data_IF_832655003200
#
_entry.id   IF_832655003200
#
_cell.length_a   1.000
_cell.length_b   1.000
_cell.length_c   1.000
_cell.angle_alpha   90.00
_cell.angle_beta   90.00
_cell.angle_gamma   90.00
#
_symmetry.space_group_name_H-M   'P 1'
#
loop_
_entity.id
_entity.type
_entity.pdbx_description
1 polymer ?
#
# COMPACT_ATOMS: atom_id res chain seq x y z
N UNK A 1 37.18 15.91 3.85
CA UNK A 1 36.69 16.97 5.23
C UNK A 1 37.82 16.61 6.49
N UNK A 2 37.86 15.14 6.76
CA UNK A 2 38.51 15.05 8.07
C UNK A 2 40.05 16.11 7.78
N UNK A 3 40.73 15.63 6.55
CA UNK A 3 41.75 16.17 6.11
C UNK A 3 41.70 18.22 6.01
N UNK A 4 40.98 18.13 5.74
CA UNK A 4 40.62 19.85 5.57
C UNK A 4 40.75 20.41 7.00
N UNK A 5 39.95 19.59 7.71
CA UNK A 5 39.87 19.81 9.31
C UNK A 5 41.32 20.29 10.01
N UNK A 6 41.81 18.89 9.38
CA UNK A 6 43.53 19.13 10.54
C UNK A 6 43.99 20.34 9.83
N UNK A 7 43.93 20.63 8.92
CA UNK A 7 44.74 21.80 8.60
C UNK A 7 44.10 23.06 9.22
N UNK A 8 43.00 23.26 9.49
CA UNK A 8 41.83 24.35 10.40
C UNK A 8 42.65 24.23 11.68
N UNK A 9 42.23 22.99 12.56
CA UNK A 9 42.64 22.90 13.47
C UNK A 9 44.47 23.30 13.96
N UNK A 10 45.35 23.24 13.44
CA UNK A 10 46.60 23.54 13.30
C UNK A 10 46.82 24.82 13.06
N UNK A 11 46.31 25.24 12.35
CA UNK A 11 46.23 27.12 12.40
C UNK A 11 46.02 27.73 13.36
N UNK A 12 47.17 28.72 14.08
CA UNK A 12 46.89 29.17 15.19
C UNK A 12 46.44 30.75 14.83
N UNK A 13 45.72 31.02 13.21
CA UNK A 13 44.80 32.13 13.17
C UNK A 13 43.58 32.07 13.30
N UNK A 14 42.89 30.83 13.64
CA UNK A 14 41.38 30.30 13.78
C UNK A 14 41.68 30.26 15.55
N UNK A 15 40.26 31.11 16.09
CA UNK A 15 40.10 31.29 17.14
C UNK A 15 39.67 29.53 17.55
N UNK A 16 40.01 29.64 19.18
CA UNK A 16 39.23 28.38 19.67
C UNK A 16 37.71 27.83 19.61
N UNK A 17 36.97 29.01 19.67
CA UNK A 17 35.56 28.83 19.54
C UNK A 17 35.33 28.30 18.48
N UNK A 18 35.58 28.92 17.54
CA UNK A 18 35.51 28.45 15.93
C UNK A 18 36.08 27.08 15.35
N UNK A 19 37.25 26.56 16.05
CA UNK A 19 37.36 25.48 16.06
C UNK A 19 36.49 23.93 16.87
N UNK A 20 36.26 24.58 17.92
CA UNK A 20 35.11 24.49 18.46
C UNK A 20 33.71 23.59 17.88
N UNK A 21 33.72 24.86 17.41
CA UNK A 21 32.22 24.74 16.43
C UNK A 21 32.18 23.61 14.88
N UNK A 22 33.52 24.05 14.39
CA UNK A 22 33.76 22.97 13.01
C UNK A 22 33.74 21.63 13.62
N UNK A 23 34.62 21.43 14.99
CA UNK A 23 34.96 19.89 15.19
C UNK A 23 33.45 19.27 15.68
N UNK A 24 32.53 19.75 15.95
CA UNK A 24 31.04 19.90 16.39
C UNK A 24 30.18 19.33 15.09
N UNK A 25 30.51 20.13 14.37
CA UNK A 25 29.42 19.88 13.18
C UNK A 25 30.19 18.83 12.16
N UNK A 26 31.46 19.02 12.00
CA UNK A 26 32.42 17.24 11.12
C UNK A 26 31.82 15.81 12.18
N UNK A 27 31.72 16.07 13.20
CA UNK A 27 31.43 14.83 14.44
C UNK A 27 29.94 15.07 13.76
N UNK A 28 28.84 15.84 13.72
CA UNK A 28 27.36 15.41 13.18
C UNK A 28 27.89 14.65 11.86
N UNK A 29 28.40 15.46 11.19
CA UNK A 29 28.25 14.86 9.93
C UNK A 29 28.86 13.66 9.47
N UNK A 30 29.60 13.60 10.42
CA UNK A 30 30.03 11.50 10.48
C UNK A 30 28.96 10.85 10.68
N UNK A 31 28.59 10.99 11.90
CA UNK A 31 27.11 10.45 11.95
C UNK A 31 25.79 10.33 11.44
N UNK A 32 25.67 11.56 11.07
CA UNK A 32 24.74 11.74 9.62
C UNK A 32 25.10 10.39 8.23
N UNK A 33 26.28 10.56 8.05
CA UNK A 33 27.33 9.87 6.96
C UNK A 33 27.20 8.30 7.42
N UNK A 34 27.28 7.99 8.26
CA UNK A 34 26.98 6.43 9.04
C UNK A 34 25.85 6.12 8.78
N UNK A 35 24.91 6.60 9.37
CA UNK A 35 23.59 6.65 9.35
C UNK A 35 22.83 6.41 7.92
N UNK A 36 23.04 7.47 6.92
CA UNK A 36 22.92 7.26 5.88
C UNK A 36 23.28 5.90 5.09
N UNK A 37 24.50 5.78 5.57
CA UNK A 37 25.27 4.57 4.35
C UNK A 37 24.93 3.22 4.99
N UNK A 38 24.62 3.29 6.37
CA UNK A 38 23.65 2.09 7.28
C UNK A 38 21.85 2.09 6.33
N UNK A 39 20.97 2.82 6.08
CA UNK A 39 20.34 3.15 6.03
C UNK A 39 19.97 2.62 4.09
N UNK A 40 21.39 2.83 3.73
CA UNK A 40 21.16 2.73 1.98
C UNK A 40 21.57 0.66 2.44
N UNK A 41 22.25 0.12 3.15
CA UNK A 41 22.79 -1.36 3.15
C UNK A 41 21.30 -1.95 3.23
N UNK A 42 20.37 -1.13 4.42
CA UNK A 42 19.38 -1.93 4.50
C UNK A 42 18.11 -1.86 3.24
N UNK A 43 18.22 -0.65 2.80
CA UNK A 43 17.42 -0.40 1.70
C UNK A 43 17.50 -1.23 0.37
N UNK A 44 19.04 -1.73 0.85
CA UNK A 44 19.50 -2.55 -0.37
C UNK A 44 19.56 -4.16 -0.51
N UNK A 45 19.04 -3.92 1.22
CA UNK A 45 18.89 -5.32 1.41
C UNK A 45 17.15 -6.11 1.29
N UNK A 46 16.34 -4.51 1.60
CA UNK A 46 14.82 -4.88 1.27
C UNK A 46 14.62 -5.35 0.07
N UNK A 47 14.99 -4.12 -0.90
CA UNK A 47 15.27 -4.15 -2.54
C UNK A 47 15.41 -5.19 -3.20
N UNK A 48 15.93 -6.33 -2.64
CA UNK A 48 16.66 -7.87 -2.72
C UNK A 48 15.67 -8.62 -2.30
N UNK A 49 14.95 -8.66 -1.29
CA UNK A 49 14.66 -9.33 -0.47
C UNK A 49 12.90 -9.29 -1.58
N UNK A 50 12.64 -8.17 -2.05
CA UNK A 50 11.07 -7.55 -2.91
C UNK A 50 11.10 -7.81 -4.15
N UNK A 51 12.32 -8.17 -4.53
CA UNK A 51 12.84 -8.00 -6.48
C UNK A 51 12.93 -6.66 -6.91
N UNK A 52 13.14 -5.80 -6.04
CA UNK A 52 13.36 -4.11 -6.61
C UNK A 52 14.61 -3.79 -7.37
N UNK A 53 14.65 -3.28 -8.50
CA UNK A 53 15.74 -3.08 -9.25
C UNK A 53 16.37 -1.48 -8.16
N UNK A 54 17.91 -1.95 -8.43
CA UNK A 54 18.88 -0.90 -7.12
C UNK A 54 18.63 0.01 -7.69
N UNK A 55 18.65 0.61 -8.85
CA UNK A 55 18.89 2.21 -8.70
C UNK A 55 17.63 2.51 -9.88
N UNK A 56 17.01 3.55 -9.28
CA UNK A 56 16.00 4.40 -10.04
C UNK A 56 17.08 5.64 -10.01
N UNK A 57 17.25 6.68 -10.79
CA UNK A 57 17.76 7.90 -11.00
C UNK A 57 17.28 8.76 -10.04
N UNK A 58 17.32 9.62 -9.08
CA UNK A 58 17.08 10.64 -8.26
C UNK A 58 16.00 11.25 -9.11
N UNK A 59 16.01 11.66 -10.64
CA UNK A 59 15.13 12.35 -11.53
C UNK A 59 13.58 11.66 -11.76
N UNK A 60 13.44 10.71 -11.77
CA UNK A 60 12.32 9.79 -11.53
C UNK A 60 11.51 9.77 -10.12
N UNK A 61 11.91 9.94 -9.49
CA UNK A 61 10.77 10.74 -7.83
C UNK A 61 10.27 11.82 -8.21
N UNK A 62 10.59 12.58 -8.73
CA UNK A 62 9.08 14.12 -9.35
C UNK A 62 8.09 13.39 -10.39
N UNK A 63 8.46 12.00 -10.45
CA UNK A 63 7.12 11.43 -11.48
C UNK A 63 6.14 10.62 -10.80
N UNK A 64 6.33 10.18 -9.40
CA UNK A 64 5.99 9.41 -8.33
C UNK A 64 5.04 10.26 -7.55
N UNK A 65 5.16 11.45 -7.13
CA UNK A 65 4.19 12.72 -6.15
C UNK A 65 3.99 13.13 -7.21
N UNK A 66 3.58 13.13 -8.45
CA UNK A 66 2.94 14.09 -9.47
C UNK A 66 1.87 13.53 -9.87
N UNK A 67 1.29 12.43 -9.66
CA UNK A 67 -0.07 12.08 -9.47
C UNK A 67 -1.32 11.90 -8.28
N UNK A 68 -1.04 13.04 -7.35
CA UNK A 68 -2.10 13.61 -6.72
C UNK A 68 -2.41 15.50 -6.98
N UNK A 69 -2.72 15.44 -8.30
CA UNK A 69 -3.47 17.14 -8.59
C UNK A 69 -5.23 16.79 -8.32
N UNK A 70 -5.57 17.28 -7.44
CA UNK A 70 -6.98 17.49 -7.39
C UNK A 70 -6.90 18.45 -8.44
N UNK A 71 -7.92 17.50 -9.67
CA UNK A 71 -8.49 18.50 -10.68
C UNK A 71 -9.45 19.07 -10.25
N UNK A 72 -9.53 20.20 -9.80
CA UNK A 72 -9.91 21.56 -9.55
C UNK A 72 -10.53 21.46 -11.48
N UNK A 73 -11.43 21.34 -11.74
CA UNK A 73 -11.70 21.54 -13.34
C UNK A 73 -13.56 22.75 -12.51
N UNK A 74 -13.15 23.89 -12.27
CA UNK A 74 -13.99 24.65 -11.94
C UNK A 74 -14.82 24.80 -13.63
N UNK A 75 -16.04 23.43 -13.35
CA UNK A 75 -17.86 23.80 -13.93
C UNK A 75 -18.22 25.84 -13.50
N UNK A 76 -18.65 26.24 -14.32
CA UNK A 76 -19.57 27.44 -13.85
C UNK A 76 -20.92 26.65 -13.48
N UNK A 77 -21.15 27.39 -12.42
CA UNK A 77 -22.20 27.37 -11.71
C UNK A 77 -23.42 27.30 -12.10
N UNK A 78 -24.86 26.72 -13.03
CA UNK A 78 -25.95 27.48 -13.54
C UNK A 78 -26.81 27.47 -12.37
N UNK A 79 -27.46 28.84 -11.78
CA UNK A 79 -28.16 28.81 -10.70
C UNK A 79 -29.27 28.68 -11.11
N UNK A 80 -30.31 27.46 -11.95
CA UNK A 80 -31.73 27.24 -11.48
C UNK A 80 -31.53 25.50 -12.08
N UNK A 81 -32.39 24.77 -10.91
CA UNK A 81 -33.59 24.22 -11.11
C UNK A 81 -33.10 23.70 -9.50
N UNK A 82 -34.20 23.71 -8.50
CA UNK A 82 -34.93 23.02 -7.69
C UNK A 82 -35.58 22.03 -8.55
N UNK A 83 -35.32 20.57 -7.44
CA UNK A 83 -35.87 19.12 -7.97
C UNK A 83 -35.11 18.08 -8.93
N UNK A 84 -34.42 17.58 -8.09
CA UNK A 84 -33.31 16.22 -8.84
C UNK A 84 -32.92 15.38 -7.70
N UNK A 85 -32.83 15.52 -6.64
CA UNK A 85 -31.69 15.19 -5.80
C UNK A 85 -31.39 13.70 -5.24
N UNK A 86 -32.68 12.71 -5.82
CA UNK A 86 -32.92 11.08 -5.56
C UNK A 86 -32.48 10.79 -6.20
N UNK A 87 -31.90 11.01 -7.74
CA UNK A 87 -31.29 10.13 -8.81
C UNK A 87 -29.63 9.28 -8.71
N UNK A 88 -28.90 10.90 -8.44
CA UNK A 88 -27.35 11.03 -7.97
C UNK A 88 -26.94 9.83 -6.46
N UNK A 89 -27.78 10.03 -5.70
CA UNK A 89 -26.99 9.18 -4.55
C UNK A 89 -26.84 7.66 -4.66
N UNK A 90 -27.84 7.46 -5.45
CA UNK A 90 -27.64 6.01 -6.31
C UNK A 90 -26.77 5.65 -6.90
N UNK A 91 -25.99 6.59 -8.00
CA UNK A 91 -25.23 5.92 -8.86
C UNK A 91 -23.87 6.04 -7.82
N UNK A 92 -23.73 7.02 -6.83
CA UNK A 92 -22.31 6.82 -6.60
C UNK A 92 -22.37 5.23 -5.49
N UNK A 93 -23.58 5.13 -4.91
CA UNK A 93 -23.14 4.08 -3.70
C UNK A 93 -23.17 3.10 -4.63
N UNK A 94 -23.68 2.42 -5.98
CA UNK A 94 -23.45 1.99 -6.99
C UNK A 94 -21.84 1.49 -7.14
N UNK A 95 -21.50 2.78 -7.59
CA UNK A 95 -20.29 2.57 -8.25
C UNK A 95 -19.20 2.41 -6.98
N UNK A 96 -19.45 2.81 -5.70
CA UNK A 96 -18.30 2.36 -4.69
C UNK A 96 -18.89 0.57 -4.15
N UNK A 97 -20.01 0.08 -4.61
CA UNK A 97 -20.59 -1.76 -4.08
C UNK A 97 -19.70 -1.81 -5.54
N UNK A 98 -19.61 -1.60 -6.33
CA UNK A 98 -18.77 -1.80 -7.53
C UNK A 98 -17.26 -1.99 -7.84
N UNK A 99 -16.63 -1.25 -7.07
CA UNK A 99 -15.37 -1.67 -6.66
C UNK A 99 -14.86 -2.32 -5.32
N UNK A 100 -15.88 -3.00 -4.69
CA UNK A 100 -15.12 -4.16 -4.02
C UNK A 100 -15.87 -5.64 -3.86
N UNK A 101 -15.58 -6.34 -3.49
CA UNK A 101 -15.54 -8.12 -3.34
C UNK A 101 -16.29 -7.92 -2.12
N UNK A 102 -17.40 -9.00 -1.81
CA UNK A 102 -16.78 -9.63 -0.40
C UNK A 102 -16.77 -11.20 -0.44
N UNK A 103 -15.95 -11.75 0.19
CA UNK A 103 -15.75 -13.18 0.38
C UNK A 103 -16.04 -13.90 1.54
N UNK A 104 -16.78 -14.86 1.26
CA UNK A 104 -17.06 -15.60 2.69
C UNK A 104 -16.10 -16.69 3.03
N UNK A 105 -16.53 -17.66 4.18
CA UNK A 105 -15.94 -18.79 3.93
C UNK A 105 -14.34 -18.83 4.42
N UNK A 106 -13.30 -17.79 4.22
CA UNK A 106 -12.07 -17.72 4.50
C UNK A 106 -12.08 -17.67 6.17
N UNK A 107 -11.05 -19.32 6.23
CA UNK A 107 -10.77 -19.04 8.13
C UNK A 107 -10.32 -17.83 8.79
N UNK A 108 -10.39 -17.66 9.90
CA UNK A 108 -10.10 -16.72 10.57
C UNK A 108 -8.16 -16.96 11.09
N UNK A 109 -7.32 -16.64 10.96
CA UNK A 109 -5.85 -16.95 11.99
C UNK A 109 -6.14 -16.45 12.94
N UNK A 110 -6.03 -17.18 14.22
CA UNK A 110 -5.69 -17.24 15.39
C UNK A 110 -4.43 -17.02 16.18
N UNK A 111 -3.67 -15.74 15.41
CA UNK A 111 -2.36 -15.31 16.49
C UNK A 111 -2.28 -14.06 17.11
N UNK A 112 -1.53 -14.22 18.05
CA UNK A 112 -1.94 -12.84 18.96
C UNK A 112 -1.72 -12.09 17.67
N UNK A 113 -0.40 -11.58 17.43
CA UNK A 113 -0.15 -10.45 16.02
C UNK A 113 -0.93 -10.16 15.33
N UNK A 114 -1.28 -8.71 15.21
CA UNK A 114 -2.56 -8.23 14.05
C UNK A 114 -1.92 -8.53 12.71
N UNK A 115 -0.37 -7.97 12.47
CA UNK A 115 0.42 -7.82 11.74
C UNK A 115 -0.11 -9.24 10.43
N UNK A 116 0.15 -10.34 11.23
CA UNK A 116 0.45 -12.02 10.83
C UNK A 116 -1.54 -12.43 10.27
N UNK A 117 -2.30 -11.66 11.03
CA UNK A 117 -3.62 -12.17 10.93
C UNK A 117 -4.05 -10.79 9.46
N UNK A 118 -3.80 -10.09 9.37
CA UNK A 118 -4.17 -8.94 8.30
C UNK A 118 -3.19 -9.54 6.93
N UNK A 119 -2.12 -10.25 6.86
CA UNK A 119 -1.16 -10.64 6.45
C UNK A 119 -1.74 -11.77 5.53
N UNK A 120 -2.45 -12.84 6.60
CA UNK A 120 -3.03 -14.20 6.45
C UNK A 120 -4.34 -13.97 5.49
N UNK A 121 -4.86 -12.48 5.70
CA UNK A 121 -6.15 -12.26 4.83
C UNK A 121 -5.65 -11.75 3.71
N UNK A 122 -4.77 -10.93 3.51
CA UNK A 122 -4.68 -10.51 2.32
C UNK A 122 -3.83 -11.42 1.45
N UNK A 123 -2.97 -12.25 1.36
CA UNK A 123 -2.71 -13.71 0.75
C UNK A 123 -4.31 -14.49 0.43
N UNK A 124 -4.64 -14.49 1.31
CA UNK A 124 -5.96 -15.46 0.96
C UNK A 124 -7.05 -14.96 0.29
N UNK A 125 -7.44 -13.66 0.11
CA UNK A 125 -7.89 -13.11 -0.97
C UNK A 125 -6.99 -13.10 -2.40
N UNK A 126 -5.61 -13.23 -2.14
CA UNK A 126 -5.08 -13.28 -3.52
C UNK A 126 -5.16 -14.29 -4.00
N UNK A 127 -4.91 -15.86 -3.34
CA UNK A 127 -5.23 -16.89 -3.97
C UNK A 127 -6.25 -17.14 -4.15
N UNK A 128 -8.02 -16.37 -3.54
CA UNK A 128 -9.15 -16.88 -4.53
C UNK A 128 -9.16 -16.23 -5.48
N UNK A 129 -8.21 -14.66 -5.83
CA UNK A 129 -8.52 -13.88 -6.86
C UNK A 129 -7.80 -14.86 -7.91
N UNK A 130 -6.90 -15.11 -7.74
CA UNK A 130 -6.02 -16.01 -8.76
C UNK A 130 -6.55 -17.18 -9.32
N UNK A 131 -7.09 -18.48 -8.58
CA UNK A 131 -8.31 -18.98 -8.50
C UNK A 131 -9.27 -18.39 -9.41
N UNK A 132 -9.52 -17.37 -9.60
CA UNK A 132 -11.15 -17.35 -10.15
C UNK A 132 -10.31 -16.63 -11.37
N UNK A 133 -8.89 -16.69 -11.61
CA UNK A 133 -8.36 -16.06 -13.17
C UNK A 133 -8.16 -14.68 -13.20
N UNK A 134 -8.73 -13.92 -11.59
CA UNK A 134 -8.34 -12.32 -11.31
C UNK A 134 -7.04 -11.84 -11.49
N UNK A 135 -6.05 -10.72 -12.11
CA UNK A 135 -5.05 -10.49 -11.85
C UNK A 135 -5.42 -9.29 -11.29
N UNK A 136 -5.15 -8.72 -10.40
CA UNK A 136 -5.18 -7.70 -9.56
C UNK A 136 -4.10 -7.57 -8.40
N UNK A 137 -3.70 -6.26 -8.18
CA UNK A 137 -3.43 -6.16 -6.54
C UNK A 137 -4.48 -5.67 -5.87
N UNK A 138 -5.19 -6.02 -4.50
CA UNK A 138 -5.76 -4.96 -4.21
C UNK A 138 -4.97 -4.20 -2.88
N UNK A 139 -6.43 -3.36 -3.04
CA UNK A 139 -5.97 -2.08 -2.57
C UNK A 139 -6.19 -1.79 -0.79
N UNK A 140 -7.10 -2.89 -0.47
CA UNK A 140 -7.48 -2.77 0.98
C UNK A 140 -8.00 -4.59 1.12
N UNK A 141 -7.92 -4.65 2.14
CA UNK A 141 -8.45 -6.05 2.68
C UNK A 141 -8.44 -6.28 4.50
N UNK A 142 -9.63 -6.42 4.80
CA UNK A 142 -10.19 -6.37 5.88
C UNK A 142 -11.31 -7.35 6.37
N UNK A 143 -11.73 -8.08 7.57
CA UNK A 143 -12.74 -8.60 8.01
C UNK A 143 -13.99 -7.45 8.26
N UNK A 144 -15.48 -8.18 7.64
CA UNK A 144 -16.36 -7.16 8.55
C UNK A 144 -16.91 -7.88 9.32
N UNK A 145 -17.46 -6.78 10.24
CA UNK A 145 -18.16 -7.11 11.39
C UNK A 145 -17.05 -7.54 13.30
N UNK A 146 -18.12 -7.93 14.28
CA UNK A 146 -17.12 -8.27 15.09
C UNK A 146 -16.83 -9.53 15.65
N UNK A 147 -16.01 -10.41 15.67
CA UNK A 147 -15.35 -11.90 15.48
C UNK A 147 -16.59 -12.03 16.70
N UNK A 148 -16.85 -13.56 15.73
CA UNK A 148 -17.95 -14.65 16.82
C UNK A 148 -17.39 -15.65 16.76
N UNK A 149 -17.34 -16.59 17.27
CA UNK A 149 -16.90 -17.98 17.80
C UNK A 149 -17.82 -19.01 16.89
N UNK A 150 -17.00 -19.78 15.90
CA UNK A 150 -17.70 -20.82 15.45
C UNK A 150 -18.06 -19.99 13.74
N UNK A 151 -17.79 -18.75 13.33
CA UNK A 151 -17.80 -18.17 12.29
C UNK A 151 -16.89 -17.07 11.48
N UNK A 152 -16.75 -17.45 10.32
CA UNK A 152 -15.42 -16.48 9.93
C UNK A 152 -16.46 -15.55 9.19
N UNK A 153 -15.69 -14.28 10.23
CA UNK A 153 -16.35 -12.88 9.42
C UNK A 153 -16.23 -12.97 7.92
N UNK A 154 -16.87 -12.52 7.21
CA UNK A 154 -16.85 -11.68 6.04
C UNK A 154 -15.39 -11.10 5.46
N UNK A 155 -14.75 -11.21 4.54
CA UNK A 155 -13.66 -10.51 4.13
C UNK A 155 -13.97 -9.33 2.77
N UNK A 156 -14.11 -7.97 3.12
CA UNK A 156 -13.82 -7.33 1.97
C UNK A 156 -12.62 -6.63 1.66
N UNK A 157 -12.85 -6.94 -0.10
CA UNK A 157 -11.39 -6.59 -0.74
C UNK A 157 -11.74 -5.26 -1.77
N UNK A 158 -11.05 -4.04 -1.99
CA UNK A 158 -11.29 -2.60 -2.69
C UNK A 158 -10.17 -2.54 -3.37
N UNK A 159 -10.90 -2.37 -4.81
CA UNK A 159 -9.84 -2.08 -5.84
C UNK A 159 -9.98 -0.91 -6.74
N UNK A 160 -8.31 -0.64 -7.09
CA UNK A 160 -8.23 0.95 -7.79
C UNK A 160 -8.17 0.20 -9.03
N UNK A 161 -9.46 1.13 -9.71
CA UNK A 161 -10.06 1.56 -11.16
C UNK A 161 -9.84 -0.03 -12.20
N UNK A 162 -11.15 -0.26 -12.55
CA UNK A 162 -12.01 0.08 -13.49
C UNK A 162 -11.91 -0.59 -15.11
N UNK A 163 -10.67 -1.08 -15.55
CA UNK A 163 -10.48 -1.67 -16.49
C UNK A 163 -10.59 -3.23 -17.03
N UNK A 164 -10.79 -4.11 -15.80
CA UNK A 164 -11.15 -5.53 -16.23
C UNK A 164 -12.31 -6.23 -14.82
N UNK A 165 -13.23 -4.94 -14.46
CA UNK A 165 -14.46 -4.98 -13.76
C UNK A 165 -15.47 -6.16 -14.13
N UNK A 166 -15.34 -6.58 -15.66
CA UNK A 166 -16.11 -7.45 -15.83
C UNK A 166 -16.34 -9.19 -15.99
N UNK A 167 -15.34 -9.82 -15.93
CA UNK A 167 -14.59 -10.90 -15.68
C UNK A 167 -14.87 -11.56 -14.60
N UNK A 168 -14.51 -11.23 -13.30
CA UNK A 168 -14.98 -12.15 -12.23
C UNK A 168 -15.97 -12.68 -11.51
N UNK A 169 -17.00 -11.85 -11.66
CA UNK A 169 -18.62 -12.07 -11.34
C UNK A 169 -18.84 -13.73 -12.15
N UNK A 170 -18.47 -13.89 -13.37
CA UNK A 170 -19.04 -14.69 -14.12
C UNK A 170 -18.23 -16.01 -13.80
N UNK A 171 -16.83 -16.11 -13.52
CA UNK A 171 -16.14 -16.86 -13.18
C UNK A 171 -16.53 -17.93 -11.87
N UNK A 172 -16.50 -16.36 -10.36
CA UNK A 172 -16.69 -16.99 -9.55
C UNK A 172 -18.57 -18.28 -9.30
N UNK A 173 -19.09 -17.77 -10.45
CA UNK A 173 -20.53 -18.88 -10.51
C UNK A 173 -19.98 -20.16 -10.34
N UNK A 174 -19.22 -19.92 -11.38
CA UNK A 174 -18.95 -21.67 -12.10
C UNK A 174 -18.47 -22.39 -11.12
N UNK A 175 -17.34 -21.89 -10.50
CA UNK A 175 -16.41 -22.37 -9.25
C UNK A 175 -17.97 -23.29 -7.89
N UNK A 176 -18.59 -22.12 -7.60
CA UNK A 176 -19.43 -22.66 -6.46
C UNK A 176 -20.90 -23.75 -7.21
N UNK A 177 -20.51 -24.11 -8.60
CA UNK A 177 -21.47 -25.54 -8.71
C UNK A 177 -21.19 -26.57 -8.94
N UNK A 178 -19.13 -26.80 -8.93
CA UNK A 178 -18.55 -28.10 -8.83
C UNK A 178 -18.67 -28.76 -7.63
N UNK A 179 -19.24 -28.08 -6.69
CA UNK A 179 -19.17 -28.89 -5.28
C UNK A 179 -20.21 -29.82 -5.23
N UNK A 180 -20.57 -30.78 -5.82
CA UNK A 180 -22.19 -31.08 -5.55
C UNK A 180 -22.10 -32.84 -6.17
N UNK A 181 -22.29 -33.55 -5.74
CA UNK A 181 -21.96 -34.52 -5.95
C UNK A 181 -20.95 -35.17 -6.71
N UNK A 182 -19.79 -36.35 -5.66
CA UNK A 182 -19.60 -37.84 -5.75
C UNK A 182 -19.52 -38.47 -4.23
N UNK A 183 -19.68 -39.25 -4.13
CA UNK A 183 -19.81 -40.21 -2.86
C UNK A 183 -21.20 -40.21 -2.12
N UNK A 184 -21.72 -40.97 -1.60
CA UNK A 184 -21.65 -42.72 -1.38
C UNK A 184 -23.05 -43.45 -2.43
N UNK A 185 -22.35 -44.55 -3.17
CA UNK A 185 -22.98 -45.56 -3.61
C UNK A 185 -22.92 -46.61 -2.54
N UNK A 186 -24.24 -47.29 -1.79
CA UNK A 186 -23.73 -48.63 -1.01
C UNK A 186 -24.71 -49.19 -1.76
#
# INVERSE_FOLDING_TARGET
MVSALKHVNESTKVPACVKDVLNALVDELISVRKERDQLLKENLALRRKFGIPSELPISAIDSVTASDQPAESMMPMDPRSTSKDVRHDNDFRELERKRSIVISGVPELKSSHAGERAWYDLLSVRNVLAHIGVQCIPVSVYRLGRPAPGRDRLLKEERVRRREMYQAPVNARRSASKTVHSDEGN
#
